data_IF_541180220769
#
_entry.id   IF_541180220769
#
_cell.length_a   1.000
_cell.length_b   1.000
_cell.length_c   1.000
_cell.angle_alpha   90.00
_cell.angle_beta   90.00
_cell.angle_gamma   90.00
#
_symmetry.space_group_name_H-M   'P 1'
#
loop_
_entity.id
_entity.type
_entity.pdbx_description
1 polymer ?
#
# COMPACT_ATOMS: atom_id res chain seq x y z
N UNK A 1 11.26 97.91 -17.52
CA UNK A 1 11.64 96.78 -18.13
C UNK A 1 12.90 96.63 -18.96
N UNK A 2 13.76 96.17 -19.44
CA UNK A 2 14.35 94.98 -18.97
C UNK A 2 15.77 95.65 -18.96
N UNK A 3 16.75 95.56 -17.77
CA UNK A 3 18.33 95.83 -17.80
C UNK A 3 19.03 94.49 -18.31
N UNK A 4 19.84 95.67 -19.00
CA UNK A 4 21.41 94.63 -19.21
C UNK A 4 22.10 94.61 -17.97
N UNK A 5 23.02 93.83 -17.99
CA UNK A 5 24.89 93.63 -18.43
C UNK A 5 25.17 92.14 -18.88
N UNK A 6 26.30 91.95 -19.63
CA UNK A 6 27.52 92.38 -19.80
C UNK A 6 28.19 91.02 -19.99
N UNK A 7 28.89 90.84 -20.61
CA UNK A 7 29.81 89.34 -20.43
C UNK A 7 31.41 89.54 -20.60
N UNK A 8 31.89 88.72 -19.01
CA UNK A 8 33.63 88.93 -19.33
C UNK A 8 33.34 87.18 -18.84
N UNK A 9 35.17 86.70 -19.16
CA UNK A 9 35.33 85.43 -19.61
C UNK A 9 35.73 84.16 -18.90
N UNK A 10 36.11 82.40 -19.48
CA UNK A 10 36.35 81.81 -19.26
C UNK A 10 37.66 82.10 -18.46
N UNK A 11 37.53 81.25 -17.12
CA UNK A 11 38.71 81.13 -15.97
C UNK A 11 38.54 79.74 -16.05
N UNK A 12 39.40 78.65 -16.68
CA UNK A 12 39.29 77.27 -16.39
C UNK A 12 40.65 77.09 -14.72
N UNK A 13 40.01 76.25 -13.77
CA UNK A 13 40.60 76.01 -13.07
C UNK A 13 40.95 74.52 -12.50
N UNK A 14 42.02 74.19 -12.61
CA UNK A 14 42.27 72.84 -12.42
C UNK A 14 41.81 71.61 -11.51
N UNK A 15 41.59 70.42 -11.80
CA UNK A 15 41.42 69.23 -10.88
C UNK A 15 41.80 68.81 -9.63
N UNK A 16 40.87 68.60 -8.51
CA UNK A 16 41.51 68.53 -7.66
C UNK A 16 40.96 66.95 -7.54
N UNK A 17 42.01 65.81 -7.46
CA UNK A 17 41.86 64.46 -7.74
C UNK A 17 41.37 64.16 -5.72
N UNK A 18 40.41 64.20 -4.88
CA UNK A 18 39.77 63.56 -4.08
C UNK A 18 40.15 62.21 -3.78
N UNK A 19 41.43 62.01 -3.23
CA UNK A 19 41.58 60.54 -2.85
C UNK A 19 40.73 59.88 -2.19
N UNK A 20 40.07 58.97 -2.96
CA UNK A 20 38.96 57.64 -2.72
C UNK A 20 39.74 56.77 -2.07
N UNK A 21 40.45 56.67 -0.93
CA UNK A 21 41.10 55.03 -0.26
C UNK A 21 40.62 55.28 0.78
N UNK A 22 39.69 55.02 1.59
CA UNK A 22 40.13 53.62 2.44
C UNK A 22 38.82 53.00 3.29
N UNK A 23 38.32 51.89 2.93
CA UNK A 23 37.69 50.99 3.24
C UNK A 23 35.79 51.10 3.70
N UNK A 24 35.35 49.30 3.57
CA UNK A 24 35.63 48.40 4.41
C UNK A 24 35.77 46.78 3.56
N UNK A 25 36.31 46.30 3.76
CA UNK A 25 36.43 44.55 3.54
C UNK A 25 35.22 43.71 3.97
N UNK A 26 34.26 44.34 4.22
CA UNK A 26 32.92 43.95 5.07
C UNK A 26 32.05 43.31 4.59
N UNK A 27 32.02 43.33 3.11
CA UNK A 27 30.94 42.40 2.62
C UNK A 27 30.70 41.67 2.16
N UNK A 28 31.99 40.85 1.70
CA UNK A 28 32.53 39.16 1.36
C UNK A 28 32.79 38.32 2.75
N UNK A 29 32.99 39.14 3.66
CA UNK A 29 33.23 37.64 5.13
C UNK A 29 31.59 37.50 5.38
N UNK A 30 30.51 38.82 4.93
CA UNK A 30 29.02 38.64 5.20
C UNK A 30 28.30 37.39 4.65
N UNK A 31 28.83 37.78 3.03
CA UNK A 31 28.22 36.48 2.51
C UNK A 31 28.50 35.17 2.40
N UNK A 32 29.90 35.16 3.06
CA UNK A 32 30.72 33.47 3.25
C UNK A 32 29.96 33.14 4.23
N UNK A 33 29.75 33.98 5.37
CA UNK A 33 28.79 33.30 6.95
C UNK A 33 27.41 33.11 6.53
N UNK A 34 26.73 33.84 5.67
CA UNK A 34 25.73 33.45 5.46
C UNK A 34 25.76 32.37 4.67
N UNK A 35 26.49 32.04 4.07
CA UNK A 35 26.42 30.89 2.93
C UNK A 35 26.57 29.22 3.98
N UNK A 36 27.35 29.78 4.78
CA UNK A 36 28.32 28.83 5.60
C UNK A 36 27.00 28.03 6.46
N UNK A 37 26.22 28.95 6.90
CA UNK A 37 25.14 28.98 7.87
C UNK A 37 24.11 28.21 7.26
N UNK A 38 23.77 28.59 6.43
CA UNK A 38 22.49 27.96 5.21
C UNK A 38 22.85 26.80 5.12
N UNK A 39 23.93 26.47 4.67
CA UNK A 39 24.40 25.28 4.16
C UNK A 39 24.52 24.56 4.98
N UNK A 40 24.89 24.57 6.73
CA UNK A 40 24.79 24.29 8.03
C UNK A 40 23.41 23.48 8.40
N UNK A 41 22.67 24.57 7.77
CA UNK A 41 20.90 23.98 8.28
C UNK A 41 20.70 22.94 7.27
N UNK A 42 20.78 23.46 5.85
CA UNK A 42 20.17 22.51 5.22
C UNK A 42 21.24 20.81 5.21
N UNK A 43 22.19 20.70 5.84
CA UNK A 43 22.94 19.59 6.16
C UNK A 43 21.96 18.90 7.18
N UNK A 44 22.01 19.97 7.94
CA UNK A 44 21.32 19.53 9.53
C UNK A 44 19.84 18.86 8.94
N UNK A 45 19.22 19.68 8.42
CA UNK A 45 18.16 19.50 7.88
C UNK A 45 17.38 17.59 7.70
N UNK A 46 19.05 17.77 6.48
CA UNK A 46 18.83 16.50 5.46
C UNK A 46 19.41 15.28 6.24
N UNK A 47 20.18 15.74 7.27
CA UNK A 47 20.74 14.52 8.75
C UNK A 47 19.24 14.27 9.46
N UNK A 48 18.62 14.84 9.89
CA UNK A 48 17.52 14.83 10.54
C UNK A 48 16.43 13.91 10.06
N UNK A 49 16.17 14.16 8.59
CA UNK A 49 15.55 13.21 7.95
C UNK A 49 16.00 12.14 6.97
N UNK A 50 17.30 11.79 7.01
CA UNK A 50 17.58 10.98 7.08
C UNK A 50 17.78 9.72 8.59
N UNK A 51 18.03 10.63 9.43
CA UNK A 51 17.78 9.50 11.11
C UNK A 51 16.67 9.59 11.30
N UNK A 52 15.55 10.12 10.73
CA UNK A 52 14.03 9.96 11.16
C UNK A 52 13.76 9.04 9.87
N UNK A 53 13.61 9.02 8.91
CA UNK A 53 13.57 7.77 8.03
C UNK A 53 13.93 7.15 9.05
N UNK A 54 15.25 6.19 9.15
CA UNK A 54 15.81 5.23 9.83
C UNK A 54 14.68 5.08 10.99
N UNK A 55 14.47 6.09 11.58
CA UNK A 55 13.91 5.47 13.11
C UNK A 55 12.65 5.30 12.99
N UNK A 56 11.77 5.55 11.28
CA UNK A 56 10.30 5.55 11.32
C UNK A 56 10.47 3.93 10.02
N UNK A 57 11.76 3.35 9.80
CA UNK A 57 11.99 2.34 8.89
C UNK A 57 11.85 1.08 9.99
N UNK A 58 12.25 1.15 11.41
CA UNK A 58 12.51 0.53 12.19
C UNK A 58 11.19 0.50 13.64
N UNK A 59 10.47 1.31 13.02
CA UNK A 59 8.73 1.12 14.13
C UNK A 59 8.45 -0.04 13.12
N UNK A 60 7.99 -1.10 13.93
CA UNK A 60 7.78 -2.24 13.64
C UNK A 60 5.98 -1.52 13.09
N UNK A 61 5.58 -1.91 12.19
CA UNK A 61 4.14 -1.59 12.02
C UNK A 61 3.65 -3.24 12.63
N UNK A 62 3.27 -2.69 13.61
CA UNK A 62 2.52 -3.80 14.35
C UNK A 62 1.18 -4.25 13.74
N UNK A 63 1.08 -4.95 12.05
CA UNK A 63 0.32 -5.49 11.98
C UNK A 63 0.08 -6.73 13.01
N UNK A 64 -0.80 -6.52 14.07
CA UNK A 64 -1.63 -7.15 15.10
C UNK A 64 -1.48 -8.69 15.08
N UNK A 65 -0.70 -8.97 15.12
CA UNK A 65 -0.43 -10.64 15.66
C UNK A 65 -0.80 -11.23 16.89
N UNK A 66 -2.25 -11.00 16.91
CA UNK A 66 -2.81 -11.63 18.17
C UNK A 66 -4.02 -12.26 18.00
N UNK A 67 -3.42 -13.05 17.14
CA UNK A 67 -4.08 -14.74 17.76
C UNK A 67 -3.53 -15.33 18.51
N UNK A 68 -4.59 -14.66 19.95
CA UNK A 68 -4.34 -15.26 20.54
C UNK A 68 -4.95 -16.46 21.06
N UNK A 69 -4.03 -17.47 21.60
CA UNK A 69 -4.77 -19.05 21.15
C UNK A 69 -5.36 -19.59 22.63
N UNK A 70 -6.35 -18.94 22.63
CA UNK A 70 -7.35 -19.06 23.78
C UNK A 70 -8.75 -18.70 23.60
N UNK A 71 -9.31 -18.87 22.72
CA UNK A 71 -10.89 -18.28 22.13
C UNK A 71 -11.30 -19.66 21.76
N UNK A 72 -11.83 -20.74 22.48
CA UNK A 72 -13.65 -21.10 22.08
C UNK A 72 -14.55 -20.49 22.03
N UNK A 73 -14.30 -19.11 21.12
CA UNK A 73 -15.29 -18.19 20.85
C UNK A 73 -16.26 -19.22 20.00
N UNK A 74 -17.30 -19.10 20.40
CA UNK A 74 -18.72 -20.06 20.12
C UNK A 74 -19.13 -19.66 18.50
N UNK A 75 -18.48 -19.82 17.40
CA UNK A 75 -18.29 -19.07 16.54
C UNK A 75 -19.92 -20.61 16.12
N UNK A 76 -21.01 -20.17 16.27
CA UNK A 76 -21.99 -20.81 15.62
C UNK A 76 -21.78 -21.75 14.45
N UNK A 77 -22.18 -23.31 14.91
CA UNK A 77 -22.13 -24.29 13.55
C UNK A 77 -22.72 -23.49 12.42
N UNK A 78 -21.48 -23.20 10.99
CA UNK A 78 -22.05 -22.78 9.88
C UNK A 78 -22.90 -23.92 9.53
N UNK A 79 -24.53 -23.25 9.30
CA UNK A 79 -25.02 -24.23 8.17
C UNK A 79 -24.97 -25.23 7.60
N UNK A 80 -24.30 -24.45 6.45
CA UNK A 80 -23.87 -24.56 5.51
C UNK A 80 -23.14 -25.65 5.41
N UNK A 81 -21.88 -25.97 6.21
CA UNK A 81 -21.29 -26.67 6.44
C UNK A 81 -21.77 -28.28 7.13
N UNK A 82 -22.88 -27.81 7.33
CA UNK A 82 -23.87 -29.34 9.15
C UNK A 82 -23.39 -30.75 7.62
N UNK A 83 -23.12 -31.77 8.50
CA UNK A 83 -22.29 -32.73 7.97
C UNK A 83 -21.56 -33.01 7.09
N UNK A 84 -20.66 -31.77 6.67
CA UNK A 84 -19.96 -31.37 5.76
C UNK A 84 -18.35 -32.60 5.99
N UNK A 85 -17.88 -33.27 5.07
CA UNK A 85 -16.85 -34.17 5.06
C UNK A 85 -15.32 -33.22 4.46
N UNK A 86 -14.72 -33.02 5.98
CA UNK A 86 -13.42 -32.25 5.43
C UNK A 86 -11.93 -32.95 5.13
N UNK A 87 -11.51 -32.48 4.10
CA UNK A 87 -10.10 -32.90 3.86
C UNK A 87 -8.81 -31.91 3.71
N UNK A 88 -7.91 -32.27 4.06
CA UNK A 88 -6.49 -31.70 4.55
C UNK A 88 -5.63 -31.90 3.55
N UNK A 89 -4.61 -31.37 2.89
CA UNK A 89 -3.52 -31.25 2.58
C UNK A 89 -2.04 -31.81 3.89
N UNK A 90 -2.63 -31.64 4.87
CA UNK A 90 -0.99 -31.99 6.01
C UNK A 90 -1.14 -31.04 6.50
N UNK A 91 0.56 -30.94 6.61
CA UNK A 91 1.11 -29.83 7.43
C UNK A 91 3.01 -29.87 7.04
N UNK A 92 2.96 -30.26 6.03
CA UNK A 92 4.02 -30.02 5.03
C UNK A 92 3.84 -29.93 3.65
N UNK A 93 4.51 -29.37 2.55
CA UNK A 93 4.32 -28.97 0.73
C UNK A 93 4.60 -30.57 0.43
N UNK A 94 5.82 -31.26 1.24
CA UNK A 94 5.74 -32.77 0.36
C UNK A 94 4.44 -33.59 0.92
N UNK A 95 4.00 -33.60 2.26
CA UNK A 95 2.41 -33.81 2.87
C UNK A 95 1.15 -33.26 1.16
N UNK A 96 1.59 -32.12 1.19
CA UNK A 96 0.05 -32.00 0.23
C UNK A 96 0.23 -32.29 -1.25
N UNK A 97 1.42 -32.30 -1.85
CA UNK A 97 1.47 -33.43 -2.80
C UNK A 97 1.32 -34.62 -2.79
N UNK A 98 1.81 -34.98 -2.06
CA UNK A 98 1.38 -36.76 -1.80
C UNK A 98 -0.37 -36.90 -1.98
N UNK A 99 -1.13 -35.79 -1.27
CA UNK A 99 -2.40 -36.04 -0.79
C UNK A 99 -2.97 -35.56 -2.01
N UNK A 100 -2.33 -35.26 -3.40
CA UNK A 100 -3.00 -34.28 -4.61
C UNK A 100 -3.68 -32.74 -4.41
N UNK A 101 -2.96 -32.15 -3.22
CA UNK A 101 -3.20 -31.20 -3.47
C UNK A 101 -2.36 -30.17 -4.21
N UNK A 102 -3.01 -28.69 -4.61
CA UNK A 102 -1.96 -27.72 -5.61
C UNK A 102 -2.14 -26.69 -4.76
N UNK A 103 -1.00 -25.33 -4.75
CA UNK A 103 -1.37 -24.71 -4.12
C UNK A 103 -1.83 -23.18 -4.96
N UNK A 104 -2.87 -22.71 -4.29
CA UNK A 104 -3.85 -22.07 -4.91
C UNK A 104 -3.31 -20.40 -4.58
N UNK A 105 -2.95 -19.65 -5.62
CA UNK A 105 -2.11 -18.46 -5.01
C UNK A 105 -3.28 -17.41 -4.97
N UNK A 106 -4.69 -17.40 -4.99
CA UNK A 106 -5.71 -16.58 -4.93
C UNK A 106 -5.92 -16.64 -3.39
N UNK A 107 -5.97 -18.17 -2.51
CA UNK A 107 -6.14 -18.25 -1.23
C UNK A 107 -4.82 -18.64 -0.61
N UNK A 108 -3.98 -18.15 -1.42
CA UNK A 108 -2.26 -18.17 -0.59
C UNK A 108 -2.00 -19.67 -0.01
N UNK A 109 -2.73 -20.45 0.05
CA UNK A 109 -2.72 -22.01 0.62
C UNK A 109 -2.71 -23.54 -0.45
N UNK A 110 -1.98 -24.01 0.70
CA UNK A 110 -2.41 -25.89 -0.70
C UNK A 110 -3.72 -26.02 0.03
N UNK A 111 -4.77 -26.08 -1.26
CA UNK A 111 -6.12 -26.82 -1.13
C UNK A 111 -6.21 -27.61 -2.54
N UNK A 112 -7.20 -28.51 -1.67
CA UNK A 112 -7.44 -29.96 -2.13
C UNK A 112 -7.93 -29.95 -3.72
N UNK A 113 -7.62 -30.69 -4.46
CA UNK A 113 -7.96 -30.67 -6.10
C UNK A 113 -9.51 -30.29 -6.43
N UNK A 114 -10.13 -30.71 -5.54
CA UNK A 114 -11.46 -30.58 -5.57
C UNK A 114 -12.11 -29.55 -4.99
N UNK A 115 -11.24 -28.69 -4.32
CA UNK A 115 -11.75 -27.53 -3.79
C UNK A 115 -11.03 -26.31 -4.83
N UNK A 116 -9.85 -26.90 -5.48
CA UNK A 116 -9.24 -25.94 -6.45
C UNK A 116 -10.19 -25.05 -7.65
N UNK A 117 -10.22 -23.73 -7.18
CA UNK A 117 -10.91 -22.73 -8.54
C UNK A 117 -10.26 -22.39 -9.30
N UNK A 118 -10.25 -22.93 -10.47
CA UNK A 118 -9.04 -22.52 -11.57
C UNK A 118 -9.34 -21.27 -12.56
N UNK A 119 -10.91 -20.75 -12.43
CA UNK A 119 -11.76 -19.76 -12.79
C UNK A 119 -11.57 -18.76 -12.10
N UNK A 120 -11.26 -18.75 -11.00
CA UNK A 120 -11.43 -17.50 -10.10
C UNK A 120 -10.06 -17.21 -9.98
N UNK A 121 -8.98 -18.63 -9.87
CA UNK A 121 -7.39 -17.83 -10.16
C UNK A 121 -6.99 -17.06 -11.17
N UNK A 122 -7.99 -17.70 -12.86
CA UNK A 122 -7.30 -16.97 -13.55
C UNK A 122 -7.69 -15.70 -13.89
N UNK A 123 -8.84 -15.33 -13.25
CA UNK A 123 -9.48 -14.03 -13.25
C UNK A 123 -8.67 -13.58 -12.54
N UNK A 124 -8.32 -13.44 -10.99
CA UNK A 124 -7.66 -13.11 -10.30
C UNK A 124 -5.81 -12.52 -11.00
N UNK A 125 -5.17 -13.12 -11.84
CA UNK A 125 -4.55 -13.28 -12.04
C UNK A 125 -4.22 -12.10 -13.52
N UNK A 126 -5.67 -12.26 -14.16
CA UNK A 126 -6.05 -11.32 -15.50
C UNK A 126 -6.29 -10.32 -14.94
N UNK A 127 -6.42 -9.86 -13.46
CA UNK A 127 -7.36 -8.39 -12.77
C UNK A 127 -6.27 -7.34 -13.84
N UNK A 128 -5.63 -7.12 -13.57
CA UNK A 128 -3.95 -5.97 -13.94
C UNK A 128 -3.78 -6.63 -15.26
N UNK A 129 -4.24 -5.41 -16.34
CA UNK A 129 -3.97 -5.26 -18.00
C UNK A 129 -2.52 -6.60 -18.35
N UNK A 130 -1.85 -5.92 -17.21
CA UNK A 130 -0.63 -6.68 -17.40
C UNK A 130 0.34 -7.87 -17.09
N UNK A 131 -1.01 -8.97 -16.30
CA UNK A 131 -0.88 -10.15 -15.65
C UNK A 131 -0.11 -9.89 -13.92
N UNK A 132 -0.35 -8.79 -13.64
CA UNK A 132 0.75 -8.51 -12.89
C UNK A 132 0.00 -8.19 -11.67
N UNK A 133 -1.40 -9.16 -10.95
CA UNK A 133 -2.32 -8.83 -10.04
C UNK A 133 -1.91 -9.51 -9.11
N UNK A 134 -1.23 -10.72 -9.41
CA UNK A 134 -0.36 -11.27 -8.48
C UNK A 134 0.90 -11.19 -8.07
N UNK A 135 1.90 -10.98 -7.38
CA UNK A 135 3.57 -10.53 -6.97
C UNK A 135 4.08 -11.27 -5.58
N UNK A 136 4.86 -12.11 -5.82
CA UNK A 136 5.55 -12.54 -4.30
C UNK A 136 7.13 -12.15 -4.91
N UNK A 137 7.33 -11.97 -3.16
CA UNK A 137 8.94 -11.54 -3.28
C UNK A 137 9.54 -12.35 -1.97
N UNK A 138 10.82 -12.81 -2.09
CA UNK A 138 11.43 -13.19 -0.73
C UNK A 138 11.69 -11.93 0.40
N UNK A 139 11.75 -11.08 -0.07
CA UNK A 139 12.22 -9.67 0.51
C UNK A 139 11.33 -8.67 0.76
N UNK A 140 11.57 -7.58 1.68
CA UNK A 140 10.25 -6.93 1.75
C UNK A 140 10.57 -5.36 0.78
N UNK A 141 11.94 -5.42 0.18
CA UNK A 141 11.94 -4.49 -0.45
C UNK A 141 11.86 -4.86 -1.80
N UNK A 142 10.86 -5.37 -2.12
CA UNK A 142 10.70 -6.39 -3.11
C UNK A 142 11.48 -6.99 -4.38
N UNK A 143 12.96 -6.83 -3.90
CA UNK A 143 13.80 -6.83 -5.38
C UNK A 143 14.01 -8.21 -5.61
N UNK A 144 13.80 -9.72 -5.11
CA UNK A 144 13.71 -10.95 -5.57
C UNK A 144 12.25 -11.06 -5.47
N UNK A 145 11.82 -11.49 -6.71
CA UNK A 145 10.79 -12.28 -7.14
C UNK A 145 10.79 -13.79 -6.87
N UNK A 146 9.40 -14.63 -6.72
CA UNK A 146 9.57 -15.35 -6.78
C UNK A 146 8.27 -15.79 -7.84
N UNK A 147 8.34 -17.27 -7.84
CA UNK A 147 7.51 -18.13 -9.06
C UNK A 147 6.40 -18.85 -8.13
N UNK A 148 5.53 -19.16 -9.07
CA UNK A 148 4.32 -19.44 -8.10
C UNK A 148 5.05 -21.06 -7.28
N UNK A 149 5.70 -21.78 -8.06
CA UNK A 149 6.60 -23.24 -7.25
C UNK A 149 7.24 -23.11 -6.15
N UNK A 150 8.05 -21.72 -6.77
CA UNK A 150 8.84 -21.35 -5.28
C UNK A 150 8.02 -20.93 -4.09
N UNK A 151 6.96 -20.20 -4.29
CA UNK A 151 6.50 -19.08 -3.28
C UNK A 151 5.39 -20.46 -2.66
N UNK A 152 5.15 -21.65 -3.27
CA UNK A 152 4.05 -22.86 -2.74
C UNK A 152 5.31 -23.81 -2.31
N UNK A 153 6.69 -23.46 -2.07
CA UNK A 153 7.73 -23.84 -1.87
C UNK A 153 7.93 -23.75 -0.14
N UNK A 154 7.74 -22.66 -0.10
CA UNK A 154 8.15 -21.77 1.35
C UNK A 154 7.36 -22.84 2.97
N UNK A 155 8.08 -24.02 3.12
CA UNK A 155 7.47 -24.23 3.74
C UNK A 155 7.69 -23.73 5.29
N UNK A 156 6.60 -23.13 6.01
CA UNK A 156 6.78 -22.82 6.97
C UNK A 156 6.93 -21.39 7.69
N UNK A 157 7.53 -20.75 6.07
CA UNK A 157 7.71 -19.23 5.90
C UNK A 157 6.85 -18.21 5.67
N UNK A 158 7.39 -17.12 5.48
CA UNK A 158 6.96 -16.04 4.74
C UNK A 158 7.24 -15.16 3.38
N UNK A 159 6.50 -14.66 2.67
CA UNK A 159 6.78 -14.55 1.77
C UNK A 159 5.73 -12.86 1.43
N UNK A 160 6.61 -11.98 0.89
CA UNK A 160 6.42 -10.35 0.78
C UNK A 160 5.44 -10.50 -0.15
N UNK A 161 4.25 -9.24 -0.66
CA UNK A 161 3.34 -8.93 -1.35
C UNK A 161 3.23 -7.59 -1.30
N UNK A 162 2.73 -7.23 -2.36
CA UNK A 162 2.30 -5.75 -2.64
C UNK A 162 1.03 -5.42 -1.93
N UNK A 163 0.90 -4.15 -0.91
CA UNK A 163 -0.82 -3.74 -0.98
C UNK A 163 -1.75 -3.92 -2.22
N UNK A 164 -1.35 -3.65 -3.49
CA UNK A 164 -2.77 -3.93 -4.29
C UNK A 164 -2.89 -5.04 -4.81
N UNK A 165 -1.82 -6.13 -4.43
CA UNK A 165 -2.57 -7.47 -4.11
C UNK A 165 -3.05 -8.28 -3.35
N UNK A 166 -3.13 -7.36 -2.23
CA UNK A 166 -3.73 -7.49 -1.16
C UNK A 166 -4.98 -7.19 -1.35
N UNK A 167 -5.33 -6.31 -1.99
CA UNK A 167 -6.43 -5.26 -2.30
C UNK A 167 -7.72 -6.31 -3.19
N UNK A 168 -6.84 -6.54 -4.20
CA UNK A 168 -7.15 -7.39 -5.49
C UNK A 168 -7.72 -9.04 -4.95
N UNK A 169 -6.91 -9.43 -3.95
CA UNK A 169 -7.41 -11.00 -3.37
C UNK A 169 -8.29 -10.78 -2.47
N UNK A 170 -8.50 -9.62 -1.92
CA UNK A 170 -9.47 -9.97 -0.67
C UNK A 170 -11.25 -9.65 -1.72
N UNK A 171 -10.60 -8.52 -2.64
CA UNK A 171 -12.24 -8.50 -3.63
C UNK A 171 -12.48 -9.82 -4.58
N UNK A 172 -11.78 -10.36 -4.73
CA UNK A 172 -11.43 -11.90 -5.44
C UNK A 172 -12.09 -12.98 -4.93
N UNK A 173 -11.53 -12.88 -3.43
CA UNK A 173 -12.10 -13.54 -2.41
C UNK A 173 -13.42 -13.70 -2.22
N UNK A 174 -14.26 -12.45 -2.34
CA UNK A 174 -15.47 -12.02 -1.90
C UNK A 174 -16.21 -12.37 -3.35
N UNK A 175 -15.96 -12.17 -4.37
CA UNK A 175 -16.11 -12.77 -5.66
C UNK A 175 -16.81 -14.34 -5.87
N UNK A 176 -15.47 -15.14 -5.17
CA UNK A 176 -15.61 -16.78 -5.51
C UNK A 176 -16.32 -16.80 -4.93
N UNK A 177 -16.41 -16.15 -3.46
CA UNK A 177 -17.63 -16.59 -2.24
C UNK A 177 -19.06 -16.75 -2.90
N UNK A 178 -19.41 -15.40 -3.53
CA UNK A 178 -20.45 -15.49 -4.25
C UNK A 178 -20.69 -16.59 -5.43
N UNK A 179 -19.65 -16.68 -5.82
CA UNK A 179 -20.21 -17.32 -7.46
C UNK A 179 -19.83 -18.98 -6.80
N UNK A 180 -19.43 -19.45 -5.69
CA UNK A 180 -19.91 -20.87 -5.40
C UNK A 180 -21.28 -20.86 -4.27
N UNK A 181 -21.73 -19.95 -4.21
CA UNK A 181 -23.15 -19.81 -3.35
C UNK A 181 -24.09 -19.76 -5.10
N UNK A 182 -24.01 -18.93 -6.16
CA UNK A 182 -24.78 -18.92 -7.26
C UNK A 182 -24.53 -20.81 -8.14
N UNK A 183 -23.56 -20.89 -8.10
CA UNK A 183 -23.46 -22.03 -9.29
C UNK A 183 -23.96 -23.16 -7.97
N UNK A 184 -24.38 -23.35 -6.88
CA UNK A 184 -24.58 -24.51 -5.94
C UNK A 184 -23.24 -25.30 -5.62
N UNK A 185 -22.03 -24.56 -5.81
CA UNK A 185 -20.84 -25.80 -5.19
C UNK A 185 -21.44 -26.35 -3.91
N UNK A 186 -21.02 -27.72 -4.10
CA UNK A 186 -20.87 -28.47 -2.93
C UNK A 186 -19.42 -28.58 -2.16
N UNK A 187 -17.95 -28.26 -3.12
CA UNK A 187 -16.46 -28.33 -2.62
C UNK A 187 -16.30 -26.68 -2.05
N UNK A 188 -16.32 -26.31 -1.41
CA UNK A 188 -15.76 -24.85 -0.78
C UNK A 188 -14.62 -25.18 0.34
N UNK A 189 -13.64 -24.04 -0.24
CA UNK A 189 -12.12 -24.33 0.47
C UNK A 189 -12.60 -23.34 1.62
N UNK A 190 -11.57 -23.50 2.45
CA UNK A 190 -11.76 -23.14 4.23
C UNK A 190 -11.84 -21.79 4.15
N UNK A 191 -11.15 -21.04 2.75
CA UNK A 191 -10.86 -19.70 3.22
C UNK A 191 -12.79 -19.02 2.83
N UNK A 192 -13.15 -19.05 1.95
CA UNK A 192 -14.67 -18.67 1.53
C UNK A 192 -15.62 -19.02 2.19
N UNK A 193 -15.28 -20.07 3.04
CA UNK A 193 -16.42 -20.38 4.09
C UNK A 193 -16.19 -20.01 5.85
N UNK A 194 -15.08 -19.67 5.91
CA UNK A 194 -14.20 -19.03 7.81
C UNK A 194 -15.06 -17.70 7.36
N UNK A 195 -16.16 -17.15 8.27
CA UNK A 195 -16.42 -15.89 8.86
C UNK A 195 -15.50 -14.72 8.83
N UNK A 196 -13.95 -15.59 9.87
CA UNK A 196 -13.28 -14.67 10.56
C UNK A 196 -12.07 -13.60 9.01
N UNK A 197 -12.18 -14.78 8.03
CA UNK A 197 -11.24 -14.24 6.84
C UNK A 197 -12.07 -13.61 6.18
N UNK A 198 -13.45 -13.49 6.22
CA UNK A 198 -14.66 -12.61 5.36
C UNK A 198 -14.55 -11.66 6.46
N UNK A 199 -14.42 -11.44 7.51
CA UNK A 199 -14.11 -9.91 8.12
C UNK A 199 -13.36 -9.40 8.15
N UNK A 200 -12.72 -9.91 8.38
CA UNK A 200 -10.34 -9.46 7.73
C UNK A 200 -10.88 -8.62 6.21
N UNK A 201 -11.19 -9.44 5.45
CA UNK A 201 -10.98 -8.71 3.79
C UNK A 201 -11.94 -7.79 3.99
N UNK A 202 -13.19 -7.63 4.62
CA UNK A 202 -14.15 -6.48 4.20
C UNK A 202 -13.14 -5.22 5.41
N UNK A 203 -13.46 -5.49 6.38
CA UNK A 203 -12.54 -4.28 7.55
C UNK A 203 -11.41 -3.62 6.59
N UNK A 204 -10.50 -4.58 5.81
CA UNK A 204 -9.36 -4.26 5.46
C UNK A 204 -9.11 -3.45 4.00
N UNK A 205 -10.75 -4.02 3.15
CA UNK A 205 -11.23 -2.78 2.00
C UNK A 205 -11.47 -1.59 2.04
N UNK A 206 -12.21 -1.55 3.64
CA UNK A 206 -12.96 -0.40 4.29
C UNK A 206 -11.78 0.86 4.82
N UNK A 207 -10.73 0.23 5.36
CA UNK A 207 -9.55 0.52 5.83
C UNK A 207 -8.32 1.21 4.64
N UNK A 208 -9.19 0.80 3.57
CA UNK A 208 -7.97 1.23 2.51
C UNK A 208 -8.44 2.37 1.69
N UNK A 209 -9.36 3.30 2.36
CA UNK A 209 -10.35 4.42 2.32
C UNK A 209 -10.45 5.05 2.94
N UNK A 210 -9.46 5.13 4.12
CA UNK A 210 -9.45 6.38 5.29
C UNK A 210 -7.48 5.95 5.06
N UNK A 211 -7.03 5.53 4.56
CA UNK A 211 -5.55 5.80 4.52
C UNK A 211 -5.65 7.02 3.31
N UNK A 212 -5.21 8.16 3.50
CA UNK A 212 -4.68 9.29 2.70
C UNK A 212 -3.95 8.18 1.28
N UNK A 213 -4.65 8.21 0.34
CA UNK A 213 -4.03 7.95 -0.64
C UNK A 213 -2.66 8.42 -0.98
N UNK A 214 -2.03 8.41 -2.15
CA UNK A 214 -0.45 8.76 -2.64
C UNK A 214 -0.67 10.13 -3.30
N UNK A 215 -1.82 10.51 -3.18
CA UNK A 215 -2.77 11.69 -4.26
C UNK A 215 -2.98 13.17 -3.46
N UNK A 216 -3.45 12.38 -1.44
CA UNK A 216 -3.76 13.48 -0.85
C UNK A 216 -4.95 13.41 -0.29
N UNK A 217 -5.95 12.46 -1.53
CA UNK A 217 -7.62 12.46 -1.48
C UNK A 217 -7.81 11.36 -0.14
N UNK A 218 -8.91 12.52 0.58
CA UNK A 218 -9.86 11.32 1.34
C UNK A 218 -10.62 11.31 1.08
N UNK A 219 -11.23 10.25 0.95
CA UNK A 219 -12.74 9.55 0.04
C UNK A 219 -14.02 9.56 0.97
N UNK A 220 -13.68 10.02 2.24
CA UNK A 220 -15.07 10.31 2.95
C UNK A 220 -15.44 11.98 2.53
N UNK A 221 -14.96 12.33 2.29
CA UNK A 221 -15.06 14.07 1.25
C UNK A 221 -15.63 14.03 -0.37
N UNK A 222 -15.34 12.96 -0.82
CA UNK A 222 -15.60 12.51 -2.41
C UNK A 222 -17.58 12.52 -2.23
N UNK A 223 -17.76 13.44 -3.11
CA UNK A 223 -19.05 13.18 -2.94
C UNK A 223 -19.08 12.46 -4.46
N UNK A 224 -20.70 11.23 -4.20
CA UNK A 224 -20.67 10.58 -5.28
C UNK A 224 -22.11 10.48 -5.20
N UNK A 225 -22.93 10.22 -6.20
CA UNK A 225 -23.93 10.56 -6.79
C UNK A 225 -24.82 9.20 -6.71
N UNK A 226 -25.85 8.73 -5.75
CA UNK A 226 -26.65 7.98 -5.77
C UNK A 226 -28.17 7.65 -5.89
N UNK A 227 -28.28 6.67 -6.74
CA UNK A 227 -29.63 7.23 -6.89
C UNK A 227 -30.21 6.05 -6.09
N UNK A 228 -31.65 6.43 -5.70
CA UNK A 228 -32.71 5.53 -4.20
C UNK A 228 -33.65 5.14 -5.67
N UNK A 229 -33.29 3.30 -5.40
CA UNK A 229 -33.52 2.58 -6.28
C UNK A 229 -34.75 1.39 -5.44
N UNK A 230 -35.91 0.31 -5.85
CA UNK A 230 -36.18 -0.47 -5.04
C UNK A 230 -36.09 -1.83 -5.13
N UNK A 231 -36.22 -2.24 -4.23
CA UNK A 231 -35.24 -3.72 -4.77
C UNK A 231 -36.62 -5.05 -4.13
N UNK A 232 -36.72 -6.22 -4.70
CA UNK A 232 -37.08 -7.23 -4.16
C UNK A 232 -36.56 -7.93 -2.93
N UNK A 233 -37.39 -8.95 -2.44
CA UNK A 233 -36.58 -10.08 -1.21
C UNK A 233 -37.01 -11.14 -1.86
N UNK A 234 -36.14 -12.06 -2.16
CA UNK A 234 -36.27 -13.67 -2.51
C UNK A 234 -36.24 -15.03 -1.13
N UNK A 235 -37.52 -15.62 -0.97
CA UNK A 235 -38.09 -16.25 -0.06
C UNK A 235 -37.60 -17.70 -0.67
N UNK A 236 -36.22 -18.37 0.01
CA UNK A 236 -35.91 -19.84 -0.45
C UNK A 236 -36.99 -20.39 0.50
N UNK A 237 -37.27 -21.47 -0.21
CA UNK A 237 -38.45 -22.60 0.81
C UNK A 237 -37.63 -23.26 1.33
N UNK A 238 -38.49 -23.95 2.52
CA UNK A 238 -38.02 -24.45 3.56
C UNK A 238 -37.60 -26.05 2.93
N UNK A 239 -36.08 -26.51 3.68
CA UNK A 239 -35.48 -27.89 2.89
C UNK A 239 -36.27 -28.93 3.26
#
# INVERSE_FOLDING_TARGET
>A
MSKTPELEPFLHKPNSVRSWLKRPVMTTTSHLLVFALTSLLWFAIILFDRLSSSYISQLPVQHSKQMTNNETAFVPPIPILANSMTTHCGTSVAAAKARGCRYDILSKVWTPSRCFDQASIAEYQAWDEDGRSWLAYADAEHTQPLGIDETGSIAGGTYYTTEHDHIVHCAMLWKKQFRALSEGRRELDALIVDPHHTDHCVKYLVQMTEAVNTKGIDYRKVPIEVDVGFSGCFILPEP
#
